data_IF_762812181768
#
_entry.id   IF_762812181768
#
_cell.length_a   1.000
_cell.length_b   1.000
_cell.length_c   1.000
_cell.angle_alpha   90.00
_cell.angle_beta   90.00
_cell.angle_gamma   90.00
#
_symmetry.space_group_name_H-M   'P 1'
#
loop_
_entity.id
_entity.type
_entity.pdbx_description
1 polymer ?
#
# COMPACT_ATOMS: atom_id res chain seq x y z
N UNK A 1 23.60 -25.12 -2.99
CA UNK A 1 21.97 -24.78 -2.04
C UNK A 1 23.04 -23.67 -1.17
N UNK A 2 21.87 -22.50 -1.63
CA UNK A 2 22.00 -20.90 -0.71
C UNK A 2 20.71 -20.19 -0.63
N UNK A 3 20.70 -19.42 0.61
CA UNK A 3 19.62 -18.83 1.26
C UNK A 3 19.51 -17.75 -0.33
N UNK A 4 18.12 -17.31 -0.23
CA UNK A 4 17.93 -16.15 -1.54
C UNK A 4 18.85 -14.78 -1.29
N UNK A 5 18.82 -14.44 0.02
CA UNK A 5 20.16 -13.29 -0.04
C UNK A 5 21.27 -13.43 0.43
N UNK A 6 22.15 -14.85 0.58
CA UNK A 6 23.02 -15.38 0.12
C UNK A 6 23.66 -15.32 -1.72
N UNK A 7 22.90 -15.95 -2.12
CA UNK A 7 22.31 -15.57 -3.50
C UNK A 7 22.80 -14.75 -4.51
N UNK A 8 21.95 -13.65 -3.80
CA UNK A 8 21.80 -12.11 -3.73
C UNK A 8 22.82 -11.56 -4.11
N UNK A 9 23.35 -11.72 -2.76
CA UNK A 9 24.98 -10.45 -2.16
C UNK A 9 26.31 -11.69 -3.77
N UNK A 10 26.42 -12.88 -3.66
CA UNK A 10 27.15 -13.83 -4.60
C UNK A 10 26.91 -13.45 -5.85
N UNK A 11 25.92 -13.18 -6.21
CA UNK A 11 25.77 -13.04 -7.83
C UNK A 11 25.50 -11.24 -8.33
N UNK A 12 25.16 -10.75 -7.46
CA UNK A 12 24.99 -9.34 -7.92
C UNK A 12 23.94 -9.24 -8.17
N UNK A 13 22.71 -10.07 -7.56
CA UNK A 13 21.28 -10.18 -8.40
C UNK A 13 20.64 -9.16 -7.13
N UNK A 14 19.60 -8.73 -7.17
CA UNK A 14 18.94 -7.96 -6.36
C UNK A 14 17.88 -8.76 -5.67
N UNK A 15 17.67 -8.48 -4.06
CA UNK A 15 16.88 -9.71 -3.55
C UNK A 15 15.39 -9.94 -3.78
N UNK A 16 15.41 -8.52 -4.15
CA UNK A 16 13.54 -8.33 -4.81
C UNK A 16 13.60 -9.05 -5.85
N UNK A 17 14.32 -9.12 -6.95
CA UNK A 17 14.40 -10.27 -8.32
C UNK A 17 14.46 -11.58 -8.15
N UNK A 18 15.11 -11.87 -7.02
CA UNK A 18 15.14 -12.99 -6.70
C UNK A 18 13.76 -13.70 -6.21
N UNK A 19 13.04 -12.95 -5.68
CA UNK A 19 11.77 -13.34 -4.81
C UNK A 19 10.62 -13.34 -5.87
N UNK A 20 10.70 -12.16 -6.98
CA UNK A 20 9.51 -12.59 -8.14
C UNK A 20 10.38 -13.34 -8.93
N UNK A 21 11.12 -13.49 -9.45
CA UNK A 21 11.53 -14.93 -10.22
C UNK A 21 10.74 -16.11 -9.51
N UNK A 22 10.88 -16.26 -7.96
CA UNK A 22 10.67 -16.94 -7.48
C UNK A 22 9.31 -18.01 -7.42
N UNK A 23 8.75 -16.39 -7.38
CA UNK A 23 6.84 -15.84 -7.48
C UNK A 23 6.32 -16.20 -8.74
N UNK A 24 7.00 -15.61 -9.86
CA UNK A 24 6.32 -16.20 -10.62
C UNK A 24 6.69 -17.98 -11.37
N UNK A 25 7.47 -18.24 -10.83
CA UNK A 25 7.31 -19.80 -11.39
C UNK A 25 6.87 -21.07 -10.16
N UNK A 26 6.18 -19.92 -9.34
CA UNK A 26 5.60 -21.18 -8.48
C UNK A 26 3.98 -20.85 -8.85
N UNK A 27 4.02 -19.51 -9.40
CA UNK A 27 2.58 -19.30 -10.33
C UNK A 27 2.30 -20.32 -11.36
N UNK A 28 3.86 -20.35 -12.25
CA UNK A 28 3.62 -20.75 -13.43
C UNK A 28 4.07 -22.19 -13.45
N UNK A 29 4.87 -22.56 -13.06
CA UNK A 29 5.20 -24.01 -12.75
C UNK A 29 5.46 -24.18 -11.24
N UNK A 30 4.22 -24.93 -10.56
CA UNK A 30 4.69 -25.56 -9.37
C UNK A 30 5.43 -26.66 -9.63
N UNK A 31 5.72 -27.54 -10.54
CA UNK A 31 6.81 -28.43 -10.43
C UNK A 31 8.01 -28.10 -10.53
N UNK A 32 8.69 -27.20 -11.55
CA UNK A 32 10.05 -26.63 -11.59
C UNK A 32 9.99 -25.97 -9.99
N UNK A 33 9.52 -24.89 -9.32
CA UNK A 33 9.76 -24.54 -8.79
C UNK A 33 10.25 -25.53 -6.90
N UNK A 34 8.95 -26.38 -7.24
CA UNK A 34 9.75 -27.70 -6.00
C UNK A 34 11.08 -28.13 -6.23
N UNK A 35 11.69 -28.05 -7.40
CA UNK A 35 12.86 -28.45 -8.05
C UNK A 35 13.79 -27.21 -7.51
N UNK A 36 13.40 -26.17 -7.41
CA UNK A 36 14.00 -24.80 -7.70
C UNK A 36 13.93 -24.24 -6.02
N UNK A 37 13.56 -25.16 -5.15
CA UNK A 37 13.17 -24.37 -3.86
C UNK A 37 12.79 -25.74 -2.83
N UNK A 38 13.91 -25.41 -1.83
CA UNK A 38 13.72 -26.33 -0.40
C UNK A 38 13.31 -25.52 0.99
N UNK A 39 12.15 -26.27 1.10
CA UNK A 39 11.40 -25.43 2.23
C UNK A 39 11.76 -26.31 3.52
N UNK A 40 12.42 -27.76 3.34
CA UNK A 40 12.51 -28.75 4.03
C UNK A 40 12.86 -27.63 5.66
N UNK A 41 13.13 -26.97 6.30
CA UNK A 41 13.94 -26.22 7.05
C UNK A 41 13.87 -25.01 7.44
N UNK A 42 12.38 -24.89 7.15
CA UNK A 42 11.28 -23.23 7.09
C UNK A 42 12.00 -22.52 6.65
N UNK A 43 12.73 -22.34 6.25
CA UNK A 43 13.81 -21.17 5.18
C UNK A 43 13.49 -21.61 3.78
N UNK A 44 13.16 -21.02 3.08
CA UNK A 44 13.06 -21.04 1.57
C UNK A 44 14.74 -20.74 0.82
N UNK A 45 15.26 -22.36 0.78
CA UNK A 45 16.69 -22.28 -0.21
C UNK A 45 16.97 -22.44 -1.20
N UNK A 46 17.37 -21.97 -2.42
CA UNK A 46 17.71 -22.12 -3.92
C UNK A 46 18.32 -23.50 -3.84
N UNK A 47 17.78 -24.41 -4.30
CA UNK A 47 18.58 -25.75 -4.95
C UNK A 47 19.76 -25.54 -6.03
N UNK A 48 20.44 -26.38 -6.45
CA UNK A 48 21.57 -25.93 -7.33
C UNK A 48 20.54 -25.56 -8.54
N UNK A 49 19.64 -26.31 -8.73
CA UNK A 49 18.49 -26.16 -10.07
C UNK A 49 18.04 -24.57 -9.62
N UNK A 50 17.75 -24.30 -9.20
CA UNK A 50 16.90 -23.11 -8.85
C UNK A 50 18.35 -21.65 -9.06
N UNK A 51 19.53 -21.91 -8.31
CA UNK A 51 20.37 -21.53 -8.91
C UNK A 51 20.83 -20.92 -10.53
N UNK A 52 20.92 -22.62 -11.25
CA UNK A 52 21.18 -22.19 -12.47
C UNK A 52 19.88 -21.67 -13.31
N UNK A 53 18.56 -22.18 -12.66
CA UNK A 53 17.60 -21.48 -13.24
C UNK A 53 17.24 -19.80 -13.57
N UNK A 54 17.97 -19.03 -12.38
CA UNK A 54 18.02 -17.56 -12.13
C UNK A 54 19.45 -17.58 -12.80
N UNK A 55 20.30 -17.98 -12.93
CA UNK A 55 21.53 -17.49 -13.82
C UNK A 55 21.40 -17.55 -15.62
N UNK A 56 20.72 -18.63 -15.82
CA UNK A 56 20.21 -18.38 -17.16
C UNK A 56 19.20 -17.51 -17.57
N UNK A 57 18.11 -17.24 -16.73
CA UNK A 57 17.35 -16.44 -16.74
C UNK A 57 17.84 -14.85 -16.89
N UNK A 58 18.87 -14.59 -16.41
CA UNK A 58 19.92 -13.53 -16.19
C UNK A 58 20.88 -13.35 -17.26
N UNK A 59 20.92 -14.15 -17.94
CA UNK A 59 22.24 -14.18 -19.43
C UNK A 59 23.02 -14.65 -18.15
N UNK A 60 23.75 -14.73 -16.65
CA UNK A 60 24.71 -14.90 -16.46
C UNK A 60 25.32 -16.23 -16.41
N UNK A 61 26.42 -16.62 -17.25
CA UNK A 61 27.22 -17.68 -17.25
C UNK A 61 27.68 -18.67 -16.23
N UNK A 62 26.84 -19.37 -15.51
CA UNK A 62 27.67 -20.39 -14.39
C UNK A 62 28.57 -21.11 -14.75
N UNK A 63 29.70 -20.79 -14.84
CA UNK A 63 30.98 -21.17 -14.77
C UNK A 63 32.35 -20.95 -14.29
N UNK A 64 33.00 -20.95 -13.09
CA UNK A 64 34.25 -20.75 -12.67
C UNK A 64 35.39 -21.29 -14.12
N UNK A 65 35.05 -21.86 -15.27
CA UNK A 65 35.70 -23.02 -16.24
C UNK A 65 35.63 -21.83 -17.17
N UNK A 66 35.34 -20.71 -17.59
CA UNK A 66 34.93 -19.91 -18.93
C UNK A 66 35.70 -18.68 -18.84
N UNK A 67 36.76 -18.33 -17.85
CA UNK A 67 37.98 -17.29 -17.76
C UNK A 67 38.98 -17.73 -18.17
N UNK A 68 39.56 -18.96 -18.73
CA UNK A 68 40.38 -19.61 -19.36
C UNK A 68 40.54 -19.95 -20.75
N UNK A 69 39.08 -20.33 -21.21
CA UNK A 69 39.05 -21.32 -22.52
C UNK A 69 38.78 -20.06 -23.38
N UNK A 70 38.43 -18.59 -23.36
CA UNK A 70 38.10 -17.68 -23.97
C UNK A 70 39.42 -16.88 -24.82
N UNK A 71 40.59 -17.44 -24.90
CA UNK A 71 41.94 -17.15 -25.35
C UNK A 71 42.30 -18.13 -26.18
N UNK A 72 42.05 -19.23 -26.61
CA UNK A 72 42.05 -20.25 -27.40
C UNK A 72 41.69 -21.06 -28.45
N UNK A 73 39.87 -20.44 -28.89
CA UNK A 73 39.41 -21.31 -29.65
C UNK A 73 38.87 -20.29 -30.89
N UNK A 74 39.88 -19.17 -31.47
CA UNK A 74 40.13 -19.17 -32.86
C UNK A 74 40.86 -19.56 -33.49
N UNK A 75 40.07 -19.73 -34.70
CA UNK A 75 40.27 -20.30 -36.16
C UNK A 75 38.91 -21.48 -36.36
N UNK A 76 37.55 -21.42 -36.87
CA UNK A 76 37.03 -21.79 -37.58
C UNK A 76 36.69 -20.85 -38.68
N UNK A 77 36.90 -20.71 -40.11
CA UNK A 77 36.56 -19.50 -41.03
C UNK A 77 35.23 -19.84 -41.04
N UNK A 78 34.42 -18.69 -40.64
CA UNK A 78 33.43 -18.66 -40.91
C UNK A 78 33.07 -17.49 -42.31
N UNK A 79 32.45 -17.75 -43.34
CA UNK A 79 32.40 -17.53 -44.82
C UNK A 79 31.28 -15.96 -44.45
N UNK A 80 32.36 -14.86 -44.31
CA UNK A 80 31.80 -13.82 -43.97
C UNK A 80 30.70 -12.77 -44.63
N UNK A 81 29.52 -13.52 -45.98
CA UNK A 81 28.96 -13.36 -46.33
C UNK A 81 27.82 -13.48 -46.00
N UNK A 82 27.18 -14.43 -44.77
CA UNK A 82 25.65 -14.77 -44.66
C UNK A 82 25.66 -14.27 -42.92
N UNK A 83 27.09 -13.96 -42.24
CA UNK A 83 26.78 -13.25 -40.73
C UNK A 83 26.27 -12.42 -41.04
N UNK A 84 26.35 -11.14 -41.79
CA UNK A 84 25.65 -9.86 -41.85
C UNK A 84 24.14 -9.82 -42.04
N UNK A 85 23.58 -10.70 -43.00
CA UNK A 85 22.16 -11.22 -43.06
C UNK A 85 21.78 -11.42 -41.54
N UNK A 86 22.47 -12.36 -40.99
CA UNK A 86 21.91 -12.89 -39.82
C UNK A 86 21.83 -11.69 -38.22
N UNK A 87 23.22 -10.63 -38.31
CA UNK A 87 23.27 -9.68 -37.45
C UNK A 87 21.94 -9.06 -37.68
N UNK A 88 21.75 -8.70 -39.17
CA UNK A 88 20.56 -7.45 -39.51
C UNK A 88 19.19 -8.30 -39.06
N UNK A 89 19.00 -9.88 -39.34
CA UNK A 89 17.85 -9.78 -38.45
C UNK A 89 17.54 -10.28 -37.24
N UNK A 90 18.28 -10.52 -36.55
CA UNK A 90 18.32 -10.14 -34.95
C UNK A 90 18.32 -8.64 -34.56
N UNK A 91 18.96 -7.81 -34.90
CA UNK A 91 18.70 -6.04 -34.95
C UNK A 91 17.30 -6.20 -35.32
N UNK A 92 16.66 -6.44 -36.29
CA UNK A 92 15.32 -6.14 -36.56
C UNK A 92 13.87 -6.89 -35.83
N UNK A 93 14.82 -7.94 -35.00
CA UNK A 93 13.55 -8.77 -34.32
C UNK A 93 14.24 -7.96 -32.25
N UNK A 94 15.01 -7.72 -32.45
CA UNK A 94 14.93 -6.60 -31.10
C UNK A 94 14.33 -5.88 -31.19
N UNK A 95 14.58 -5.10 -32.60
CA UNK A 95 13.92 -3.16 -32.54
C UNK A 95 12.03 -3.79 -32.06
N UNK A 96 11.63 -5.01 -32.73
CA UNK A 96 10.22 -5.31 -32.71
C UNK A 96 9.77 -5.85 -31.40
N UNK A 97 10.45 -6.35 -30.76
CA UNK A 97 10.50 -6.11 -29.17
C UNK A 97 10.40 -5.19 -28.49
N UNK A 98 11.42 -4.45 -28.98
CA UNK A 98 11.30 -3.21 -28.01
C UNK A 98 10.03 -2.31 -28.67
N UNK A 99 9.60 -2.37 -29.32
CA UNK A 99 8.75 -1.83 -29.97
C UNK A 99 6.60 -2.20 -29.14
N UNK A 100 7.39 -3.44 -29.16
CA UNK A 100 6.10 -4.39 -28.52
C UNK A 100 5.69 -4.03 -26.56
N UNK A 101 7.24 -3.78 -26.29
CA UNK A 101 7.68 -3.54 -24.91
C UNK A 101 7.11 -2.11 -24.14
N UNK A 102 7.44 -1.29 -25.44
CA UNK A 102 7.03 0.22 -25.29
C UNK A 102 5.65 0.16 -25.42
N UNK A 103 4.97 -0.45 -25.99
CA UNK A 103 3.41 -0.27 -26.41
C UNK A 103 2.97 -1.27 -25.27
N UNK A 104 3.37 -1.94 -24.35
CA UNK A 104 2.76 -2.42 -23.26
C UNK A 104 3.61 -1.38 -22.00
N UNK A 105 4.19 -0.68 -22.14
CA UNK A 105 4.77 0.17 -20.88
C UNK A 105 3.51 1.23 -21.31
N UNK A 106 3.03 1.62 -21.63
CA UNK A 106 2.57 2.88 -22.56
C UNK A 106 0.55 2.40 -21.88
N UNK A 107 0.43 1.79 -22.49
CA UNK A 107 -0.69 0.75 -21.72
C UNK A 107 -0.58 0.34 -20.36
N UNK A 108 0.25 0.23 -19.58
CA UNK A 108 0.51 -0.37 -18.52
C UNK A 108 0.65 1.44 -18.05
N UNK A 109 0.69 2.37 -18.39
CA UNK A 109 0.98 3.48 -17.45
C UNK A 109 -0.92 4.24 -18.05
N UNK A 110 -1.53 3.91 -18.87
CA UNK A 110 -2.57 4.23 -19.09
C UNK A 110 -3.44 3.80 -17.81
N UNK A 111 -3.43 2.34 -17.90
CA UNK A 111 -4.09 1.58 -16.65
C UNK A 111 -3.89 2.16 -15.50
N UNK A 112 -2.41 2.36 -15.02
CA UNK A 112 -2.54 3.07 -13.96
C UNK A 112 -2.94 4.24 -13.89
N UNK A 113 -2.94 5.34 -14.67
CA UNK A 113 -3.60 6.18 -14.70
C UNK A 113 -4.89 6.76 -14.20
N UNK A 114 -5.91 5.72 -14.86
CA UNK A 114 -7.17 5.35 -15.05
C UNK A 114 -7.45 4.87 -13.00
N UNK A 115 -6.51 3.73 -12.51
CA UNK A 115 -6.96 3.47 -11.32
C UNK A 115 -6.28 4.94 -10.47
N UNK A 116 -5.21 5.39 -10.51
CA UNK A 116 -4.84 6.78 -9.54
C UNK A 116 -6.56 7.93 -9.90
N UNK A 117 -6.63 7.78 -10.60
CA UNK A 117 -7.93 8.85 -10.88
C UNK A 117 -9.31 8.22 -10.35
N UNK A 118 -9.46 6.84 -10.22
CA UNK A 118 -10.99 6.53 -9.56
C UNK A 118 -10.23 6.40 -8.05
N UNK A 119 -9.39 6.14 -7.61
CA UNK A 119 -8.92 6.52 -5.88
C UNK A 119 -9.29 7.79 -5.92
N UNK A 120 -8.76 8.86 -6.32
CA UNK A 120 -9.05 10.24 -6.27
C UNK A 120 -10.31 10.18 -6.07
N UNK A 121 -11.25 10.34 -7.07
CA UNK A 121 -12.69 10.09 -7.21
C UNK A 121 -13.33 9.61 -5.57
N UNK A 122 -12.40 8.11 -5.75
CA UNK A 122 -13.37 7.42 -4.29
C UNK A 122 -13.09 7.79 -3.21
N UNK A 123 -12.22 9.01 -2.87
CA UNK A 123 -11.58 9.68 -1.83
C UNK A 123 -12.21 10.94 -1.88
N UNK A 124 -12.20 11.53 -2.72
CA UNK A 124 -13.23 12.95 -2.89
C UNK A 124 -14.74 12.63 -2.16
N UNK A 125 -15.45 10.97 -2.55
CA UNK A 125 -16.75 10.98 -2.25
C UNK A 125 -16.86 10.46 -0.55
N UNK A 126 -15.60 10.16 -0.16
CA UNK A 126 -15.26 9.42 1.07
C UNK A 126 -15.25 10.77 2.18
N UNK A 127 -14.73 11.86 1.60
CA UNK A 127 -14.49 12.95 2.00
C UNK A 127 -16.00 13.66 2.33
N UNK A 128 -16.44 13.60 1.53
CA UNK A 128 -18.22 13.97 1.54
C UNK A 128 -19.04 13.56 2.12
N UNK A 129 -19.10 12.09 2.03
CA UNK A 129 -19.43 11.33 2.76
C UNK A 129 -19.33 11.31 4.72
N UNK A 130 -17.99 11.77 5.05
CA UNK A 130 -17.35 12.00 5.80
C UNK A 130 -17.95 13.08 6.60
N UNK A 131 -18.39 14.43 5.75
CA UNK A 131 -18.80 15.86 5.96
C UNK A 131 -20.21 15.77 6.66
N UNK A 132 -21.16 15.03 5.61
CA UNK A 132 -21.86 15.02 5.89
C UNK A 132 -22.54 14.12 6.89
N UNK A 133 -21.63 13.25 7.90
CA UNK A 133 -22.04 12.40 8.95
C UNK A 133 -21.80 13.17 9.95
N UNK A 134 -20.95 14.20 9.95
CA UNK A 134 -20.29 14.95 10.86
C UNK A 134 -21.35 15.67 10.79
N UNK A 135 -21.70 16.51 9.80
CA UNK A 135 -23.21 17.28 9.50
C UNK A 135 -24.54 16.91 10.44
N UNK A 136 -24.80 15.59 10.36
CA UNK A 136 -25.64 14.69 10.95
C UNK A 136 -25.49 14.89 12.51
N UNK A 137 -24.54 14.46 12.75
CA UNK A 137 -24.06 13.99 14.20
C UNK A 137 -24.34 15.26 15.24
N UNK A 138 -23.94 16.44 14.37
CA UNK A 138 -23.83 18.04 15.18
C UNK A 138 -25.63 18.12 15.55
N UNK A 139 -26.05 17.78 13.72
CA UNK A 139 -27.75 18.33 14.16
C UNK A 139 -28.55 17.42 15.14
N UNK A 140 -28.28 16.07 15.10
CA UNK A 140 -28.74 14.61 16.49
C UNK A 140 -28.14 15.75 17.71
N UNK A 141 -27.18 16.37 18.15
CA UNK A 141 -26.68 16.55 19.37
C UNK A 141 -27.58 17.66 19.69
N UNK A 142 -27.94 19.16 18.59
CA UNK A 142 -28.58 20.22 18.55
C UNK A 142 -29.98 20.01 19.10
N UNK A 143 -30.32 18.94 18.57
CA UNK A 143 -31.92 18.50 18.83
C UNK A 143 -31.97 17.56 19.86
N UNK A 144 -30.77 17.11 20.12
CA UNK A 144 -30.97 16.81 21.69
C UNK A 144 -31.18 17.58 22.44
N UNK A 145 -30.10 18.56 22.23
CA UNK A 145 -30.14 19.68 23.58
C UNK A 145 -31.03 20.68 23.68
N UNK A 146 -32.10 20.85 22.28
CA UNK A 146 -33.68 21.46 21.73
C UNK A 146 -34.70 20.89 23.16
N UNK A 147 -34.35 19.27 23.06
CA UNK A 147 -35.41 18.59 23.05
C UNK A 147 -35.13 18.94 25.20
N UNK A 148 -34.03 18.27 25.40
CA UNK A 148 -33.97 18.02 26.75
C UNK A 148 -34.18 19.86 27.55
N UNK A 149 -33.56 20.95 26.91
CA UNK A 149 -34.12 22.21 27.27
C UNK A 149 -35.63 22.47 27.36
N UNK A 150 -36.63 21.85 26.34
CA UNK A 150 -38.25 21.63 26.18
C UNK A 150 -38.71 21.20 27.99
N UNK A 151 -37.57 19.90 28.36
CA UNK A 151 -38.11 19.63 29.03
C UNK A 151 -38.13 19.92 30.46
N UNK A 152 -36.89 20.82 30.43
CA UNK A 152 -36.92 21.97 31.93
C UNK A 152 -37.71 23.06 31.28
N UNK A 153 -38.07 23.57 30.44
CA UNK A 153 -39.11 24.54 30.94
C UNK A 153 -40.97 24.05 30.93
N UNK A 154 -41.10 22.82 30.57
CA UNK A 154 -41.98 21.85 31.16
C UNK A 154 -42.15 21.72 32.64
N UNK A 155 -41.21 21.34 33.05
CA UNK A 155 -40.83 20.94 34.78
C UNK A 155 -40.93 22.22 35.52
N UNK A 156 -40.68 23.75 35.02
CA UNK A 156 -41.11 24.83 35.48
C UNK A 156 -42.51 25.58 35.35
N UNK A 157 -42.91 25.09 34.50
CA UNK A 157 -44.46 25.24 34.40
C UNK A 157 -45.29 24.68 35.02
N UNK A 158 -45.39 23.36 35.62
CA UNK A 158 -45.73 22.83 36.69
C UNK A 158 -45.73 23.06 37.76
N UNK A 159 -44.64 23.81 38.46
CA UNK A 159 -44.41 24.45 39.67
C UNK A 159 -44.70 25.92 40.15
N UNK A 160 -45.64 26.48 39.02
CA UNK A 160 -46.14 28.18 38.81
C UNK A 160 -47.66 27.91 39.47
N UNK A 161 -48.56 27.22 39.80
CA UNK A 161 -49.72 27.14 40.11
C UNK A 161 -49.86 26.83 41.74
N UNK A 162 -49.47 26.66 42.68
CA UNK A 162 -49.87 26.52 43.90
C UNK A 162 -48.91 27.37 44.76
N UNK A 163 -49.31 28.49 45.10
CA UNK A 163 -49.57 29.16 46.30
C UNK A 163 -49.76 30.49 46.06
N UNK A 164 -50.86 30.94 45.79
CA UNK A 164 -51.81 32.27 46.37
C UNK A 164 -52.88 31.95 46.73
N UNK A 165 -52.89 31.56 48.58
CA UNK A 165 -53.48 31.78 49.31
C UNK A 165 -52.80 32.13 50.81
N UNK A 166 -52.74 33.00 51.10
CA UNK A 166 -52.93 33.73 52.38
C UNK A 166 -52.19 32.95 53.15
N UNK A 167 -50.61 33.16 54.75
CA UNK A 167 -51.15 34.20 55.86
C UNK A 167 -49.68 35.48 56.23
N UNK A 168 -49.78 36.16 56.65
CA UNK A 168 -49.14 37.41 57.37
C UNK A 168 -48.58 36.94 58.39
N UNK A 169 -46.73 37.73 58.72
CA UNK A 169 -46.50 38.47 59.51
C UNK A 169 -45.40 37.22 60.37
N UNK A 170 -43.99 37.04 60.09
CA UNK A 170 -43.06 38.12 60.77
C UNK A 170 -41.28 38.25 59.89
N UNK A 171 -41.04 39.02 60.57
CA UNK A 171 -39.88 39.56 60.18
C UNK A 171 -38.61 38.90 60.34
N UNK A 172 -37.28 39.64 59.71
CA UNK A 172 -35.83 39.95 59.72
C UNK A 172 -35.23 38.44 59.44
N UNK A 173 -34.28 38.34 59.10
CA UNK A 173 -32.77 38.01 58.94
C UNK A 173 -32.21 38.51 57.64
N UNK A 174 -31.53 39.07 57.10
CA UNK A 174 -30.62 39.38 56.62
C UNK A 174 -29.54 38.36 56.58
N UNK A 175 -28.75 37.58 54.86
CA UNK A 175 -27.45 37.70 55.18
C UNK A 175 -26.95 37.23 53.43
N UNK A 176 -26.26 37.51 52.95
CA UNK A 176 -25.45 37.85 51.87
C UNK A 176 -24.39 36.89 51.79
N UNK A 177 -23.78 36.41 50.41
CA UNK A 177 -22.20 35.85 49.98
C UNK A 177 -22.68 34.33 49.89
N UNK A 178 -21.62 33.93 48.62
CA UNK A 178 -20.77 34.46 47.57
C UNK A 178 -20.76 34.50 46.42
N UNK A 179 -20.38 34.76 45.49
CA UNK A 179 -19.53 34.44 44.01
C UNK A 179 -18.59 33.49 44.01
N UNK A 180 -17.98 32.54 43.28
CA UNK A 180 -16.97 32.17 43.00
C UNK A 180 -17.36 31.26 41.27
N UNK A 181 -17.02 31.55 40.38
CA UNK A 181 -15.68 32.33 39.91
C UNK A 181 -14.74 30.77 39.11
N UNK A 182 -15.32 30.87 37.90
CA UNK A 182 -14.78 29.35 37.75
C UNK A 182 -14.42 29.99 35.61
N UNK A 183 -13.75 31.20 35.99
CA UNK A 183 -12.96 31.62 34.32
C UNK A 183 -11.29 31.82 35.52
N UNK A 184 -10.38 30.54 35.67
CA UNK A 184 -8.97 30.88 35.20
C UNK A 184 -8.42 29.58 35.02
N UNK A 185 -8.61 28.73 33.76
CA UNK A 185 -7.47 27.72 33.50
C UNK A 185 -8.28 27.55 31.53
N UNK A 186 -7.26 28.94 30.95
CA UNK A 186 -7.51 28.79 29.44
C UNK A 186 -5.98 29.45 29.40
N UNK A 187 -5.17 30.38 30.17
CA UNK A 187 -3.74 30.57 29.62
C UNK A 187 -2.97 30.29 30.61
N UNK A 188 -2.03 29.35 30.86
CA UNK A 188 -0.17 29.26 31.12
C UNK A 188 -0.05 27.79 31.45
#
# INVERSE_FOLDING_TARGET
>A
MLTFGKFSKQYNVPRASVYSIMNDLEETNISLYNECVDSSTGTKKLTDVGIQYILELRGINSSEETLERQQSDNINTINVQDSDKDVLMAIDLLKKELETRNRQFDILQDSYNKLAEGFKESNETLAELTKNQQLLTKQLQDNNLYIESLKHSQDKSETVQEDKETILDKEEAVKKQKKKGFFSRLFS
#
